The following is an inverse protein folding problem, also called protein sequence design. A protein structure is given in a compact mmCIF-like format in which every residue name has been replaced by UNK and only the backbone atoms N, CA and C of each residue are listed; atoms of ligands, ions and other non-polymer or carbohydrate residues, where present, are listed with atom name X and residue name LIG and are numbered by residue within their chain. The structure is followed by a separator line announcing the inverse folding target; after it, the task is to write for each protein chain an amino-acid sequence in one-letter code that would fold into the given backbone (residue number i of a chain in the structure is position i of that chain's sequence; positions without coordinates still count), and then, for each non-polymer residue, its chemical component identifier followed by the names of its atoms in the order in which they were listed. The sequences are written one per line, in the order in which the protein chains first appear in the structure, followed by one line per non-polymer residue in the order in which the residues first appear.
data_IF_499833554377
#
_entry.id   IF_499833554377
#
_cell.length_a   1.000
_cell.length_b   1.000
_cell.length_c   1.000
_cell.angle_alpha   90.00
_cell.angle_beta   90.00
_cell.angle_gamma   90.00
#
_symmetry.space_group_name_H-M   'P 1'
#
loop_
_entity.id
_entity.type
_entity.pdbx_description
1 polymer ?
#
# COMPACT_ATOMS: atom_id res chain seq x y z
N UNK A 1 -3.60 -10.34 15.77
CA UNK A 1 -4.87 -10.77 14.69
C UNK A 1 -4.65 -10.58 13.00
N UNK A 2 -4.46 -10.95 11.71
CA UNK A 2 -4.36 -10.49 10.69
C UNK A 2 -5.88 -10.68 10.21
N UNK A 3 -6.12 -9.21 9.67
CA UNK A 3 -7.47 -9.11 9.11
C UNK A 3 -7.19 -8.89 7.64
N UNK A 4 -8.27 -10.24 7.03
CA UNK A 4 -8.03 -10.58 6.05
C UNK A 4 -9.61 -9.95 5.24
N UNK A 5 -9.37 -8.82 4.77
CA UNK A 5 -10.55 -8.23 4.22
C UNK A 5 -11.27 -8.79 2.89
N UNK A 6 -12.27 -9.28 2.02
CA UNK A 6 -12.31 -10.15 1.33
C UNK A 6 -14.07 -9.18 0.98
N UNK A 7 -13.61 -8.33 -0.14
CA UNK A 7 -14.87 -7.71 -1.24
C UNK A 7 -15.22 -8.89 -2.18
N UNK A 8 -16.51 -8.65 -1.88
CA UNK A 8 -17.10 -9.90 -3.11
C UNK A 8 -17.75 -8.72 -4.06
N UNK A 9 -18.13 -8.29 -5.52
CA UNK A 9 -18.86 -7.72 -5.98
C UNK A 9 -20.47 -8.19 -6.21
N UNK A 10 -20.32 -9.92 -6.20
CA UNK A 10 -21.85 -10.53 -5.83
C UNK A 10 -21.09 -12.34 -5.72
N UNK A 11 -21.61 -12.62 -4.70
CA UNK A 11 -21.05 -14.17 -4.19
C UNK A 11 -21.22 -15.55 -4.93
N UNK A 12 -22.58 -15.12 -5.90
CA UNK A 12 -22.66 -15.90 -7.02
C UNK A 12 -21.80 -15.84 -8.57
N UNK A 13 -21.51 -14.76 -8.65
CA UNK A 13 -20.56 -14.31 -9.90
C UNK A 13 -19.34 -13.90 -10.03
N UNK A 14 -18.47 -13.45 -8.68
CA UNK A 14 -17.26 -13.50 -8.74
C UNK A 14 -16.33 -14.82 -9.46
N UNK A 15 -15.62 -14.80 -10.38
CA UNK A 15 -15.04 -15.32 -11.28
C UNK A 15 -13.41 -15.75 -10.55
N UNK A 16 -13.37 -14.31 -9.74
CA UNK A 16 -11.95 -14.44 -9.20
C UNK A 16 -12.01 -13.41 -8.01
N UNK A 17 -11.64 -14.74 -6.51
CA UNK A 17 -11.22 -13.82 -5.57
C UNK A 17 -10.26 -12.85 -5.15
N UNK A 18 -10.67 -11.78 -5.14
CA UNK A 18 -9.64 -10.39 -4.70
C UNK A 18 -9.37 -10.61 -3.25
N UNK A 19 -8.58 -10.63 -2.78
CA UNK A 19 -7.98 -10.94 -0.95
C UNK A 19 -6.81 -9.62 -1.22
N UNK A 20 -7.10 -8.50 -0.21
CA UNK A 20 -6.36 -7.79 0.59
C UNK A 20 -5.33 -8.02 1.96
N UNK A 21 -4.44 -8.65 1.58
CA UNK A 21 -3.42 -9.46 2.84
C UNK A 21 -2.53 -8.43 3.41
N UNK A 22 -2.98 -8.23 4.90
CA UNK A 22 -2.41 -7.18 5.86
C UNK A 22 -1.15 -7.77 6.29
N UNK A 23 -0.23 -7.73 5.93
CA UNK A 23 1.00 -8.70 6.53
C UNK A 23 1.73 -8.77 7.65
N UNK A 24 1.13 -7.56 8.41
CA UNK A 24 1.60 -6.72 9.36
C UNK A 24 1.81 -5.48 9.69
N UNK A 25 2.12 -4.97 10.69
CA UNK A 25 2.29 -3.74 11.03
C UNK A 25 3.80 -3.42 10.30
N UNK A 26 5.26 -4.21 10.29
CA UNK A 26 5.96 -3.49 10.09
C UNK A 26 6.34 -2.87 9.31
N UNK A 27 7.18 -1.64 9.15
CA UNK A 27 7.28 -0.70 7.97
C UNK A 27 8.48 -0.10 8.40
N UNK A 28 9.69 0.06 7.20
CA UNK A 28 11.12 0.73 7.77
C UNK A 28 10.84 2.38 7.16
N UNK A 29 9.66 2.69 7.00
CA UNK A 29 9.04 3.93 6.91
C UNK A 29 8.06 4.71 8.65
N UNK A 30 8.28 5.76 8.48
CA UNK A 30 7.83 6.16 9.63
C UNK A 30 7.01 7.67 9.29
N UNK A 31 6.12 7.39 8.31
CA UNK A 31 5.67 8.68 7.26
C UNK A 31 4.42 9.61 8.30
N UNK A 32 4.59 10.74 8.28
CA UNK A 32 4.15 11.49 9.20
C UNK A 32 2.75 12.03 9.36
N UNK A 33 2.10 11.39 8.05
CA UNK A 33 0.55 11.07 7.58
C UNK A 33 0.14 9.50 7.95
N UNK A 34 0.72 8.66 8.36
CA UNK A 34 0.73 7.29 8.22
C UNK A 34 0.12 7.65 9.59
N UNK A 35 -1.44 6.51 10.67
CA UNK A 35 -1.61 6.18 11.26
C UNK A 35 -0.61 5.16 12.29
N UNK A 36 -0.52 5.63 13.29
CA UNK A 36 0.53 5.14 14.23
C UNK A 36 -0.06 3.32 15.00
N UNK A 37 -1.31 3.25 14.37
CA UNK A 37 -1.86 2.13 14.97
C UNK A 37 -1.77 0.99 13.67
N UNK A 38 -1.23 1.51 12.55
CA UNK A 38 -1.85 0.60 11.19
C UNK A 38 0.11 0.52 10.81
N UNK A 39 0.89 1.20 11.25
CA UNK A 39 2.68 0.80 11.14
C UNK A 39 3.26 0.78 12.46
N UNK A 40 4.55 -0.02 12.68
CA UNK A 40 5.54 0.21 13.53
C UNK A 40 6.66 -0.53 12.96
N UNK A 41 8.06 -0.28 13.38
CA UNK A 41 9.27 -0.81 13.44
C UNK A 41 9.64 -2.06 13.99
N UNK A 42 8.86 -2.52 14.78
CA UNK A 42 9.36 -3.29 16.16
C UNK A 42 8.25 -4.87 16.01
N UNK A 43 7.35 -4.76 15.14
CA UNK A 43 6.40 -5.76 15.21
C UNK A 43 7.03 -6.80 14.56
N UNK A 44 6.75 -8.05 14.63
CA UNK A 44 7.23 -9.37 14.11
C UNK A 44 6.76 -9.60 12.64
N UNK A 45 7.94 -10.21 11.97
CA UNK A 45 7.64 -10.00 10.71
C UNK A 45 6.61 -11.43 10.32
N UNK A 46 5.91 -11.53 9.67
CA UNK A 46 5.03 -13.27 9.17
C UNK A 46 5.79 -14.17 8.54
N UNK A 47 5.99 -15.33 9.53
CA UNK A 47 6.90 -16.40 9.00
C UNK A 47 6.36 -17.31 7.98
N UNK A 48 7.06 -17.48 6.84
CA UNK A 48 7.12 -18.07 5.80
C UNK A 48 5.50 -19.19 6.12
N UNK A 49 5.82 -20.19 7.02
CA UNK A 49 5.00 -21.68 7.35
C UNK A 49 3.54 -21.06 7.84
N UNK A 50 3.92 -19.51 8.83
CA UNK A 50 2.42 -19.18 8.88
C UNK A 50 1.61 -18.97 7.77
N UNK A 51 2.44 -18.18 6.42
CA UNK A 51 1.82 -17.25 5.49
C UNK A 51 1.34 -18.87 4.67
N UNK A 52 2.39 -19.84 4.66
CA UNK A 52 1.59 -21.05 3.97
C UNK A 52 0.60 -21.72 4.23
N UNK A 53 0.19 -21.95 5.52
CA UNK A 53 -0.54 -22.61 5.85
C UNK A 53 -1.98 -21.97 5.74
N UNK A 54 -1.95 -20.51 5.83
CA UNK A 54 -2.68 -19.27 5.52
C UNK A 54 -3.46 -19.00 4.01
N UNK A 55 -2.33 -19.12 3.18
CA UNK A 55 -2.63 -19.62 1.52
C UNK A 55 -3.15 -21.08 1.34
N UNK A 56 -3.00 -22.02 2.18
CA UNK A 56 -3.92 -23.88 1.64
C UNK A 56 -4.89 -23.72 2.20
N UNK A 57 -5.38 -22.64 3.37
CA UNK A 57 -6.23 -22.87 3.88
C UNK A 57 -7.47 -21.65 2.95
N UNK A 58 -6.95 -20.56 2.48
CA UNK A 58 -7.41 -19.76 1.04
C UNK A 58 -8.19 -20.95 -0.19
N UNK A 59 -6.97 -21.76 -0.57
CA UNK A 59 -6.93 -22.56 -1.61
C UNK A 59 -8.35 -23.92 -1.60
N UNK A 60 -8.02 -24.21 0.12
CA UNK A 60 -9.31 -25.23 0.14
C UNK A 60 -10.32 -24.59 -0.05
N UNK A 61 -10.80 -23.27 1.01
CA UNK A 61 -12.28 -22.58 0.69
C UNK A 61 -12.51 -21.91 -0.39
N UNK A 62 -11.63 -22.10 -1.42
CA UNK A 62 -12.04 -21.27 -2.78
C UNK A 62 -12.23 -22.28 -3.89
N UNK A 63 -12.33 -23.56 -3.42
CA UNK A 63 -12.96 -24.53 -4.58
C UNK A 63 -12.36 -24.48 -6.03
N UNK A 64 -10.77 -24.31 -6.17
CA UNK A 64 -10.49 -23.91 -7.41
C UNK A 64 -11.28 -22.92 -8.40
N UNK A 65 -11.52 -21.61 -7.88
CA UNK A 65 -11.65 -20.43 -8.50
C UNK A 65 -10.17 -20.15 -8.50
N UNK A 66 -10.24 -18.60 -9.49
CA UNK A 66 -9.04 -17.97 -9.73
C UNK A 66 -8.81 -17.15 -8.36
N UNK A 67 -7.66 -16.63 -8.01
CA UNK A 67 -7.15 -16.28 -6.64
C UNK A 67 -6.35 -15.31 -7.16
N UNK A 68 -6.97 -14.08 -6.93
CA UNK A 68 -5.79 -12.96 -6.41
C UNK A 68 -5.54 -12.01 -5.36
N UNK A 69 -4.25 -12.31 -4.91
CA UNK A 69 -4.02 -11.52 -3.44
C UNK A 69 -3.20 -11.07 -3.45
N UNK A 70 -3.41 -9.17 -2.85
CA UNK A 70 -2.61 -8.74 -2.87
C UNK A 70 -2.07 -8.32 -1.17
N UNK A 71 -0.06 -8.31 -1.50
CA UNK A 71 0.55 -8.11 -0.16
C UNK A 71 0.51 -6.80 0.42
N UNK A 72 0.10 -6.05 1.30
CA UNK A 72 0.10 -4.61 1.70
C UNK A 72 -0.02 -4.81 3.66
N UNK A 73 -0.01 -3.57 3.98
CA UNK A 73 0.28 -3.79 5.88
C UNK A 73 1.45 -2.67 5.72
N UNK A 74 1.94 -2.62 6.92
CA UNK A 74 3.24 -1.85 7.00
C UNK A 74 3.99 -1.52 5.60
N UNK A 75 5.29 -2.26 5.56
CA UNK A 75 6.00 -2.18 4.40
C UNK A 75 6.09 -4.48 4.00
N UNK A 76 5.36 -4.98 2.87
CA UNK A 76 5.36 -6.27 3.01
C UNK A 76 6.72 -6.41 2.32
N UNK A 77 7.65 -5.45 1.86
CA UNK A 77 9.12 -6.20 1.11
C UNK A 77 10.04 -5.97 2.28
N UNK A 78 10.12 -5.41 3.55
CA UNK A 78 11.43 -5.85 4.49
C UNK A 78 10.81 -7.27 5.10
N UNK A 79 10.14 -7.38 4.82
CA UNK A 79 10.07 -9.48 5.47
C UNK A 79 10.79 -10.25 5.06
N UNK A 80 12.36 -10.77 5.83
CA UNK A 80 13.59 -11.34 5.10
C UNK A 80 12.68 -12.62 4.55
N UNK A 81 11.44 -13.30 4.44
CA UNK A 81 10.86 -14.69 3.44
C UNK A 81 10.00 -14.05 2.95
N UNK A 82 9.99 -12.92 2.23
CA UNK A 82 8.96 -12.32 1.23
C UNK A 82 9.50 -12.41 0.04
N UNK A 83 10.33 -13.34 -0.24
CA UNK A 83 10.83 -13.85 -1.58
C UNK A 83 9.73 -15.40 -2.03
N UNK A 84 10.42 -16.12 -0.59
CA UNK A 84 9.77 -17.36 -0.48
C UNK A 84 8.10 -17.53 -0.24
N UNK A 85 7.37 -16.59 0.02
CA UNK A 85 6.02 -16.28 0.38
C UNK A 85 5.46 -16.29 -1.20
N UNK A 86 6.37 -15.55 -1.70
CA UNK A 86 5.89 -15.05 -3.24
C UNK A 86 5.86 -16.12 -4.51
N UNK A 87 6.95 -16.96 -3.59
CA UNK A 87 7.55 -18.24 -4.86
C UNK A 87 6.36 -18.93 -4.33
N UNK A 88 6.48 -18.98 -3.41
CA UNK A 88 4.79 -20.34 -2.80
C UNK A 88 3.54 -19.95 -3.10
N UNK A 89 3.31 -18.54 -3.34
CA UNK A 89 1.87 -18.33 -3.82
C UNK A 89 1.34 -18.56 -5.32
N UNK A 90 2.89 -17.88 -6.20
CA UNK A 90 3.11 -18.06 -7.44
C UNK A 90 2.98 -20.09 -7.77
N UNK A 91 3.73 -20.56 -6.83
CA UNK A 91 3.71 -21.88 -7.52
C UNK A 91 2.19 -22.54 -7.25
N UNK A 92 1.54 -22.09 -6.63
CA UNK A 92 -0.26 -22.34 -6.64
C UNK A 92 -1.11 -21.91 -7.92
N UNK A 93 -0.46 -21.18 -8.39
CA UNK A 93 -1.25 -20.23 -9.45
C UNK A 93 -2.05 -19.51 -9.10
N UNK A 94 -1.71 -18.50 -7.61
CA UNK A 94 -1.97 -17.44 -7.53
C UNK A 94 -1.71 -16.07 -8.15
N UNK A 95 -2.51 -15.36 -8.26
CA UNK A 95 -1.65 -13.99 -9.03
C UNK A 95 -1.64 -13.03 -8.00
N UNK A 96 -0.27 -13.26 -7.69
CA UNK A 96 0.29 -12.36 -6.49
C UNK A 96 0.49 -10.46 -7.01
N UNK A 97 -0.27 -9.84 -6.04
CA UNK A 97 0.30 -8.11 -6.38
C UNK A 97 0.93 -7.91 -4.81
N UNK A 98 1.94 -7.03 -5.34
CA UNK A 98 2.51 -6.18 -3.81
C UNK A 98 2.19 -4.86 -4.09
N UNK A 99 1.95 -4.49 -2.73
CA UNK A 99 2.05 -2.83 -2.71
C UNK A 99 3.01 -2.60 -1.78
N UNK A 100 3.60 -1.49 -1.85
CA UNK A 100 5.50 -1.21 -1.27
C UNK A 100 5.50 0.19 -1.34
N UNK A 101 6.25 0.61 -0.75
CA UNK A 101 7.34 1.63 -0.30
C UNK A 101 8.08 2.07 -1.35
N UNK A 102 8.54 0.85 -1.89
CA UNK A 102 9.65 0.85 -2.69
C UNK A 102 11.13 0.61 -2.35
N UNK A 103 10.94 0.45 -0.91
CA UNK A 103 13.01 0.67 -0.12
C UNK A 103 13.42 -0.55 -0.26
N UNK A 104 13.40 -1.23 -1.16
CA UNK A 104 14.06 -2.33 -1.47
C UNK A 104 15.03 -1.97 -2.61
N UNK A 105 16.32 -2.81 -2.76
CA UNK A 105 17.03 -2.43 -3.99
C UNK A 105 16.34 -2.97 -5.15
N UNK A 106 16.71 -2.41 -6.48
CA UNK A 106 16.19 -2.77 -7.73
C UNK A 106 16.32 -4.34 -8.09
N UNK A 107 17.32 -5.10 -7.87
CA UNK A 107 17.93 -6.07 -7.98
C UNK A 107 16.94 -7.11 -7.16
N UNK A 108 15.94 -6.61 -6.17
CA UNK A 108 15.04 -7.61 -5.47
C UNK A 108 13.77 -7.21 -6.26
N UNK A 109 13.24 -6.48 -6.87
CA UNK A 109 12.38 -6.23 -7.58
C UNK A 109 12.47 -7.00 -8.87
N UNK A 110 13.44 -6.93 -9.85
CA UNK A 110 13.70 -8.11 -10.97
C UNK A 110 13.65 -9.20 -10.80
N UNK A 111 14.34 -9.85 -9.78
CA UNK A 111 14.37 -11.07 -9.44
C UNK A 111 12.56 -11.38 -8.50
N UNK A 112 11.97 -10.77 -8.36
CA UNK A 112 10.39 -11.02 -8.06
C UNK A 112 10.10 -10.74 -8.86
N UNK A 113 9.34 -10.06 -10.07
CA UNK A 113 8.45 -9.51 -11.14
C UNK A 113 7.79 -10.38 -12.17
N UNK A 114 8.55 -11.49 -12.31
CA UNK A 114 8.25 -12.37 -13.07
C UNK A 114 6.99 -13.50 -12.31
N UNK A 115 6.94 -13.12 -11.34
CA UNK A 115 6.48 -13.89 -10.40
C UNK A 115 5.29 -13.32 -10.37
N UNK A 116 5.02 -11.61 -10.54
CA UNK A 116 3.76 -10.85 -10.32
C UNK A 116 2.84 -10.69 -10.86
N UNK A 117 1.85 -10.47 -10.56
CA UNK A 117 0.41 -9.82 -11.03
C UNK A 117 0.27 -8.52 -11.53
N UNK A 118 0.99 -7.99 -10.32
CA UNK A 118 0.82 -6.40 -9.84
C UNK A 118 1.88 -5.93 -8.95
N UNK A 119 2.22 -5.17 -9.30
CA UNK A 119 3.13 -4.08 -8.52
C UNK A 119 3.06 -2.71 -8.47
N UNK A 120 2.68 -2.23 -7.06
CA UNK A 120 2.66 -0.92 -7.09
C UNK A 120 3.15 0.12 -6.29
N UNK A 121 4.07 0.67 -6.50
CA UNK A 121 4.92 1.52 -5.57
C UNK A 121 3.85 2.86 -5.21
N UNK A 122 3.69 2.87 -3.76
CA UNK A 122 3.30 3.98 -2.83
C UNK A 122 4.43 4.95 -2.32
N UNK A 123 4.66 5.73 -3.33
CA UNK A 123 5.85 7.11 -3.18
C UNK A 123 5.67 7.70 -2.05
N UNK A 124 6.30 7.96 -1.39
CA UNK A 124 6.50 8.88 -0.02
C UNK A 124 7.31 9.96 -0.93
N UNK A 125 7.10 10.98 -0.60
CA UNK A 125 8.00 12.01 -0.87
C UNK A 125 8.27 12.56 0.32
N UNK A 126 7.96 12.12 1.29
CA UNK A 126 9.13 12.49 2.46
C UNK A 126 9.81 11.71 2.74
N UNK A 127 10.24 10.43 2.08
CA UNK A 127 11.46 9.26 2.06
C UNK A 127 12.23 9.35 0.53
N UNK A 128 11.71 10.71 -0.42
CA UNK A 128 12.78 10.52 -1.71
C UNK A 128 13.93 10.59 -1.82
N UNK A 129 14.61 9.60 -2.59
CA UNK A 129 15.88 9.42 -2.04
C UNK A 129 16.17 7.75 -1.27
N UNK A 130 15.21 7.72 -0.59
CA UNK A 130 15.50 6.39 0.37
C UNK A 130 15.17 5.07 -0.34
N UNK A 131 14.13 5.44 -1.41
CA UNK A 131 13.68 4.43 -1.88
C UNK A 131 13.52 4.27 -3.39
N UNK A 132 13.07 3.15 -3.94
CA UNK A 132 13.26 2.82 -5.55
C UNK A 132 13.22 4.25 -6.46
N UNK A 133 14.02 4.59 -7.13
CA UNK A 133 14.75 6.02 -7.53
C UNK A 133 13.39 5.93 -9.07
N UNK A 134 12.59 7.53 -9.46
CA UNK A 134 12.13 7.24 -10.45
C UNK A 134 11.98 6.76 -11.33
N UNK A 135 13.44 6.78 -11.95
CA UNK A 135 14.17 5.75 -13.08
C UNK A 135 14.04 4.20 -12.79
N UNK A 136 14.41 3.76 -12.00
CA UNK A 136 14.20 2.55 -11.47
C UNK A 136 12.49 1.59 -11.83
N UNK A 137 11.78 2.39 -11.16
CA UNK A 137 10.32 2.64 -11.45
C UNK A 137 9.90 2.40 -13.09
N UNK A 138 10.51 3.34 -13.61
CA UNK A 138 10.64 3.14 -15.28
C UNK A 138 11.19 1.88 -15.75
N UNK A 139 12.20 1.53 -15.39
CA UNK A 139 12.68 0.40 -15.39
C UNK A 139 11.75 -1.00 -15.45
N UNK A 140 11.38 -0.82 -14.16
CA UNK A 140 10.94 -2.09 -14.23
C UNK A 140 9.00 -2.10 -14.89
N UNK A 141 8.40 -0.59 -14.74
CA UNK A 141 7.52 -0.89 -15.76
C UNK A 141 8.13 -1.36 -17.22
N UNK A 142 9.10 -1.09 -17.53
CA UNK A 142 9.35 -1.67 -18.96
C UNK A 142 9.93 -3.19 -19.10
N UNK A 143 10.68 -3.55 -18.10
CA UNK A 143 10.85 -5.27 -17.99
C UNK A 143 9.43 -5.89 -17.96
N UNK A 144 8.35 -5.48 -17.22
CA UNK A 144 6.89 -5.49 -17.00
C UNK A 144 6.38 -5.85 -18.24
N UNK A 145 6.52 -5.16 -19.24
CA UNK A 145 5.96 -5.28 -20.53
C UNK A 145 6.60 -6.09 -21.29
N UNK A 146 7.78 -6.50 -21.21
CA UNK A 146 8.77 -7.81 -21.86
C UNK A 146 8.16 -9.12 -20.92
N UNK A 147 7.25 -9.45 -20.30
CA UNK A 147 7.00 -10.80 -19.53
C UNK A 147 6.14 -11.04 -20.21
N UNK A 148 5.95 -12.11 -20.59
CA UNK A 148 5.09 -13.39 -21.35
C UNK A 148 3.56 -13.19 -20.99
N UNK A 149 3.74 -12.46 -19.18
CA UNK A 149 2.19 -12.47 -19.07
C UNK A 149 1.86 -11.04 -18.15
N UNK A 150 0.88 -10.54 -18.48
CA UNK A 150 0.54 -9.15 -17.74
C UNK A 150 0.95 -8.96 -17.22
N UNK A 151 1.88 -8.09 -16.13
CA UNK A 151 2.09 -7.62 -15.36
C UNK A 151 1.56 -5.66 -14.70
N UNK A 152 0.66 -5.83 -13.99
CA UNK A 152 0.05 -3.93 -13.50
C UNK A 152 1.26 -3.51 -13.02
N UNK A 153 2.17 -2.82 -13.80
CA UNK A 153 2.95 -1.67 -13.00
C UNK A 153 2.43 -0.50 -12.63
N UNK A 154 2.28 0.34 -11.31
CA UNK A 154 2.01 1.44 -11.18
C UNK A 154 2.17 2.50 -10.04
N UNK A 155 2.63 3.52 -10.33
CA UNK A 155 2.25 4.45 -8.92
C UNK A 155 1.59 4.90 -8.24
N UNK A 156 0.92 5.03 -6.98
CA UNK A 156 0.32 5.55 -6.03
C UNK A 156 1.39 7.00 -5.67
N UNK A 157 0.84 7.74 -6.27
CA UNK A 157 2.11 8.98 -5.26
C UNK A 157 1.06 9.91 -4.87
N UNK A 158 1.74 9.92 -3.55
CA UNK A 158 1.19 10.02 -1.92
C UNK A 158 1.32 11.76 -2.33
N UNK A 159 0.42 13.06 -2.64
CA UNK A 159 -0.09 14.41 -2.76
C UNK A 159 0.32 14.91 -1.25
N UNK A 160 1.75 15.29 -0.75
CA UNK A 160 1.91 15.90 0.30
C UNK A 160 1.62 17.45 -0.28
N UNK A 161 0.66 18.06 1.00
CA UNK A 161 0.55 19.27 0.82
C UNK A 161 2.09 20.37 1.07
N UNK A 162 2.88 19.72 1.71
CA UNK A 162 4.55 20.26 1.82
C UNK A 162 5.55 20.35 0.91
N UNK A 163 5.10 19.03 -0.28
CA UNK A 163 6.10 18.60 -1.05
C UNK A 163 4.99 18.51 -2.60
N UNK A 164 3.88 19.35 -3.11
CA UNK A 164 3.15 19.19 -3.60
C UNK A 164 3.67 19.35 -5.41
N UNK A 165 4.36 20.03 -5.60
CA UNK A 165 5.46 20.67 -6.64
C UNK A 165 6.44 20.03 -7.11
N UNK A 166 6.94 19.62 -5.91
CA UNK A 166 7.87 18.42 -6.20
C UNK A 166 7.15 16.89 -6.53
N UNK A 167 5.99 16.55 -6.44
CA UNK A 167 4.83 15.45 -6.43
C UNK A 167 4.04 15.42 -7.98
N UNK A 168 4.39 17.22 -8.32
CA UNK A 168 3.99 16.91 -9.78
C UNK A 168 4.71 17.18 -10.96
N UNK A 169 6.12 17.44 -10.47
CA UNK A 169 7.03 16.76 -11.13
C UNK A 169 7.37 15.22 -11.36
N UNK A 170 7.74 14.58 -10.30
CA UNK A 170 7.74 13.27 -10.84
C UNK A 170 6.75 12.41 -11.16
N UNK A 171 5.36 13.19 -11.28
CA UNK A 171 4.07 12.17 -12.06
C UNK A 171 4.30 12.53 -13.19
N UNK A 172 4.78 14.44 -13.55
CA UNK A 172 5.24 14.49 -15.47
C UNK A 172 6.40 13.65 -16.00
N UNK A 173 7.71 13.17 -15.10
CA UNK A 173 8.51 12.22 -15.72
C UNK A 173 7.68 10.71 -15.48
N UNK A 174 7.15 10.46 -14.68
CA UNK A 174 6.26 9.13 -15.09
C UNK A 174 5.20 8.90 -16.35
N UNK A 175 4.49 10.05 -16.44
CA UNK A 175 3.95 10.38 -17.25
C UNK A 175 4.47 10.29 -18.76
N UNK A 176 5.66 10.83 -18.52
CA UNK A 176 6.41 11.01 -19.77
C UNK A 176 7.26 9.78 -20.41
N UNK A 177 7.12 8.86 -19.37
CA UNK A 177 7.58 7.12 -19.62
C UNK A 177 6.22 6.52 -19.38
N UNK A 178 5.21 6.55 -20.01
CA UNK A 178 3.84 6.17 -19.95
C UNK A 178 3.76 5.14 -18.53
N UNK A 179 4.46 5.47 -17.35
CA UNK A 179 4.32 4.59 -16.13
C UNK A 179 2.43 5.49 -16.01
N UNK A 180 1.71 4.44 -15.57
CA UNK A 180 0.19 5.09 -14.84
C UNK A 180 0.79 5.43 -13.42
N UNK A 181 0.03 6.41 -13.01
CA UNK A 181 0.27 7.03 -11.69
C UNK A 181 -1.01 7.36 -11.34
N UNK A 182 -1.54 7.11 -10.21
CA UNK A 182 -2.82 7.48 -9.15
C UNK A 182 -2.50 8.35 -8.25
N UNK A 183 -3.23 9.61 -8.31
CA UNK A 183 -2.58 10.39 -7.34
C UNK A 183 -3.71 9.96 -5.92
N UNK A 184 -2.72 10.08 -4.82
CA UNK A 184 -3.48 9.93 -3.35
C UNK A 184 -3.63 11.21 -2.48
N UNK A 185 -4.51 11.49 -2.05
CA UNK A 185 -4.66 12.64 -1.37
C UNK A 185 -4.72 12.52 0.06
N UNK A 186 -3.79 13.45 1.25
CA UNK A 186 -3.67 12.89 1.95
C UNK A 186 -4.89 13.26 3.05
N UNK A 187 -5.78 12.24 3.88
CA UNK A 187 -6.68 11.94 4.56
C UNK A 187 -6.09 12.99 6.06
N UNK A 188 -6.65 13.51 6.70
CA UNK A 188 -7.05 13.75 7.76
C UNK A 188 -6.24 12.44 8.54
N UNK A 189 -5.29 12.36 9.66
CA UNK A 189 -4.78 11.19 10.73
C UNK A 189 -5.82 10.93 11.07
N UNK A 190 -5.99 9.72 11.54
CA UNK A 190 -7.11 8.78 12.36
C UNK A 190 -6.73 8.53 14.32
N UNK A 191 -7.10 8.84 15.25
CA UNK A 191 -6.79 8.38 16.31
C UNK A 191 -7.25 7.24 16.49
N UNK A 192 -7.35 5.82 17.23
CA UNK A 192 -7.95 4.70 17.51
C UNK A 192 -8.99 5.89 18.08
N UNK A 193 -10.34 4.93 17.98
CA UNK A 193 -11.75 5.70 18.99
C UNK A 193 -11.25 4.51 20.52
N UNK A 194 -11.34 5.58 20.88
CA UNK A 194 -11.58 5.45 22.75
C UNK A 194 -12.53 4.66 22.74
N UNK A 195 -14.11 5.24 22.17
CA UNK A 195 -15.34 4.88 22.40
C UNK A 195 -15.40 3.47 21.93
N UNK A 196 -14.49 2.87 21.22
CA UNK A 196 -15.04 1.33 20.61
C UNK A 196 -14.99 0.31 21.57
N UNK A 197 -15.99 -0.11 21.77
CA UNK A 197 -16.44 -1.35 22.78
C UNK A 197 -16.58 -2.69 21.61
N UNK A 198 -15.73 -3.55 22.20
CA UNK A 198 -15.15 -5.03 21.81
C UNK A 198 -16.03 -6.00 22.35
N UNK A 199 -16.74 -6.96 21.85
CA UNK A 199 -16.78 -8.10 22.55
C UNK A 199 -16.24 -9.05 23.07
N UNK A 200 -15.97 -10.00 23.86
CA UNK A 200 -15.15 -10.71 24.24
C UNK A 200 -14.28 -12.08 23.27
N UNK A 201 -15.21 -11.99 22.06
CA UNK A 201 -14.41 -13.07 21.06
C UNK A 201 -13.19 -11.30 20.48
N UNK A 202 -12.99 -10.19 20.80
CA UNK A 202 -12.70 -9.04 20.18
C UNK A 202 -13.06 -8.49 19.16
N UNK A 203 -14.60 -8.77 18.56
CA UNK A 203 -15.30 -8.15 17.85
C UNK A 203 -15.96 -6.82 18.08
N UNK A 204 -15.31 -5.81 17.08
CA UNK A 204 -16.06 -4.20 17.40
C UNK A 204 -17.77 -4.70 17.13
N UNK A 205 -18.41 -4.22 18.49
CA UNK A 205 -19.96 -4.28 18.77
C UNK A 205 -20.66 -2.58 18.96
N UNK A 206 -19.99 -1.90 19.07
CA UNK A 206 -19.87 -0.29 18.90
C UNK A 206 -18.66 0.66 18.78
N UNK A 207 -19.11 1.56 17.91
CA UNK A 207 -18.11 2.82 17.87
C UNK A 207 -17.42 2.30 17.12
N UNK A 208 -16.16 2.74 16.24
CA UNK A 208 -15.62 3.00 15.49
C UNK A 208 -13.81 2.69 15.31
N UNK A 209 -13.53 1.72 14.29
CA UNK A 209 -11.81 1.42 14.75
C UNK A 209 -11.11 2.40 14.95
N UNK A 210 -11.27 3.50 14.31
CA UNK A 210 -11.03 5.02 14.24
C UNK A 210 -11.59 6.04 14.05
N UNK A 211 -11.35 7.57 14.13
CA UNK A 211 -12.02 8.46 13.91
C UNK A 211 -11.15 9.65 13.71
N UNK A 212 -11.85 10.34 12.41
CA UNK A 212 -10.92 11.37 12.15
C UNK A 212 -10.66 12.32 13.31
N UNK A 213 -9.10 12.86 13.16
CA UNK A 213 -8.36 13.42 14.32
C UNK A 213 -9.01 15.04 14.00
N UNK A 214 -10.14 15.43 13.89
CA UNK A 214 -10.54 17.33 13.18
C UNK A 214 -10.10 18.10 14.27
N UNK A 215 -9.68 17.84 15.64
CA UNK A 215 -9.72 18.95 16.58
C UNK A 215 -8.11 19.55 16.91
N UNK A 216 -7.24 18.51 16.56
CA UNK A 216 -6.04 18.69 16.37
C UNK A 216 -4.73 19.58 15.51
N UNK A 217 -3.57 19.93 15.60
CA UNK A 217 -2.60 19.92 14.76
C UNK A 217 -2.08 18.80 14.42
N UNK A 218 -2.32 18.73 12.88
CA UNK A 218 -1.16 17.73 11.99
C UNK A 218 0.20 18.01 11.74
N UNK A 219 1.48 17.73 12.43
CA UNK A 219 2.55 17.49 11.58
C UNK A 219 2.70 16.71 10.80
N UNK A 220 3.26 17.22 9.57
CA UNK A 220 3.87 17.09 8.46
C UNK A 220 5.08 17.42 8.14
N UNK A 221 6.09 16.12 8.16
CA UNK A 221 7.67 16.26 7.29
C UNK A 221 7.54 17.39 6.32
N UNK A 222 8.12 18.55 5.83
CA UNK A 222 8.80 18.72 4.75
C UNK A 222 9.95 19.63 5.03
N UNK A 223 11.35 18.66 4.03
CA UNK A 223 12.64 18.42 3.80
C UNK A 223 13.42 18.75 5.30
N UNK A 224 12.72 17.56 6.08
CA UNK A 224 13.35 17.45 7.22
C UNK A 224 12.87 18.35 8.34
N UNK A 225 11.87 19.29 8.40
CA UNK A 225 11.23 20.30 9.37
C UNK A 225 9.92 19.71 9.50
N UNK A 226 8.92 20.09 10.67
CA UNK A 226 7.70 19.85 10.78
C UNK A 226 7.08 21.24 10.58
N UNK A 227 5.63 20.77 9.42
CA UNK A 227 5.37 21.88 9.00
C UNK A 227 3.40 21.09 10.25
N UNK A 228 3.29 22.29 10.30
CA UNK A 228 1.84 21.81 11.65
C UNK A 228 0.75 22.22 10.90
N UNK A 229 -0.36 21.50 10.51
CA UNK A 229 -1.91 22.07 9.78
C UNK A 229 -2.95 22.03 11.19
N UNK A 230 -3.73 23.01 10.84
CA UNK A 230 -4.35 22.81 12.33
C UNK A 230 -5.60 21.94 11.59
N UNK A 231 -6.08 20.75 12.76
CA UNK A 231 -7.33 20.05 12.32
C UNK A 231 -8.58 20.60 11.82
N UNK A 232 -9.45 20.21 11.31
CA UNK A 232 -10.55 20.30 10.35
C UNK A 232 -10.26 21.22 9.34
N UNK A 233 -9.34 21.49 9.08
CA UNK A 233 -8.80 22.74 7.56
C UNK A 233 -8.45 21.50 6.79
N UNK A 234 -8.91 22.02 5.26
CA UNK A 234 -7.86 20.92 4.14
C UNK A 234 -6.34 21.54 3.98
N UNK A 235 -5.57 20.32 4.46
CA UNK A 235 -4.36 20.97 3.83
C UNK A 235 -3.78 21.11 2.68
N UNK A 236 -4.51 21.48 1.98
CA UNK A 236 -4.63 21.90 0.28
C UNK A 236 -5.06 23.36 0.24
N UNK A 237 -4.19 23.98 -0.62
CA UNK A 237 -4.79 25.42 -1.04
C UNK A 237 -5.79 24.93 -2.25
N UNK A 238 -6.87 25.97 -2.56
CA UNK A 238 -7.58 26.05 -3.51
C UNK A 238 -7.21 25.76 -4.96
N UNK A 239 -6.35 26.05 -5.44
CA UNK A 239 -5.18 25.55 -6.50
C UNK A 239 -5.08 24.21 -6.45
N UNK A 240 -4.39 23.70 -5.35
CA UNK A 240 -4.25 22.05 -5.58
C UNK A 240 -5.49 21.38 -5.42
N UNK A 241 -6.17 21.36 -4.93
CA UNK A 241 -7.63 20.92 -4.80
C UNK A 241 -8.20 21.12 -6.53
N UNK A 242 -7.91 22.56 -7.24
CA UNK A 242 -8.71 22.16 -8.16
C UNK A 242 -7.55 21.42 -9.37
N UNK A 243 -6.48 20.70 -9.00
CA UNK A 243 -5.56 20.05 -9.52
C UNK A 243 -5.79 19.02 -9.32
N UNK A 244 -6.20 18.49 -8.16
CA UNK A 244 -6.59 17.70 -7.35
C UNK A 244 -7.72 16.68 -8.61
N UNK A 245 -8.99 17.81 -8.08
CA UNK A 245 -10.15 17.39 -9.20
C UNK A 245 -10.04 17.11 -10.61
N UNK A 246 -9.37 17.85 -11.17
CA UNK A 246 -9.29 18.03 -12.54
C UNK A 246 -8.24 16.27 -12.86
N UNK A 247 -8.02 15.75 -11.89
CA UNK A 247 -7.40 14.61 -12.17
C UNK A 247 -7.51 13.15 -11.16
N UNK A 248 -9.13 13.66 -10.69
CA UNK A 248 -9.77 12.21 -10.36
C UNK A 248 -9.83 12.15 -9.29
N UNK A 249 -8.99 12.98 -8.32
CA UNK A 249 -8.74 12.38 -6.65
C UNK A 249 -9.47 13.16 -5.66
#
# INVERSE_FOLDING_TARGET
MQTIAVEHSSPKQAKVFKIEWNMGKRCNFNCSYCDEFTHDNSSKHLPFEVAKKTVDKILEKTQGKKIKINLTGGEPTVNPEIEKIVDYMFSQGIDVGITTNGSRKLDFYERILPKLASLIFSYHMEYHGREVLPENIVRLYNLAQQQDHYIHVHVHMMMLPTQFDEAKTAIEHFKNNNVPVVMRRIRPAYKKDETAVYNEQGNLVEGNIARPFYDGTVTLKFKGKNVDYSGGQDYYSNEELAYLETNNV
#
